data_IF_696913093039
#
_entry.id   IF_696913093039
#
_cell.length_a   1.000
_cell.length_b   1.000
_cell.length_c   1.000
_cell.angle_alpha   90.00
_cell.angle_beta   90.00
_cell.angle_gamma   90.00
#
_symmetry.space_group_name_H-M   'P 1'
#
loop_
_entity.id
_entity.type
_entity.pdbx_description
1 polymer ?
#
# COMPACT_ATOMS: atom_id res chain seq x y z
N UNK A 1 11.11 25.76 25.92
CA UNK A 1 10.54 24.79 25.14
C UNK A 1 11.70 25.05 24.75
N UNK A 2 12.46 23.95 24.47
CA UNK A 2 13.46 23.35 23.35
C UNK A 2 13.27 22.85 21.76
N UNK A 3 13.20 23.96 21.34
CA UNK A 3 12.38 24.13 19.83
C UNK A 3 13.50 23.64 19.20
N UNK A 4 14.01 21.78 18.92
CA UNK A 4 15.04 22.07 17.79
C UNK A 4 14.36 21.95 16.65
N UNK A 5 15.39 22.23 15.50
CA UNK A 5 14.95 22.91 14.23
C UNK A 5 14.11 21.75 13.90
N UNK A 6 12.79 21.44 13.63
CA UNK A 6 12.31 20.87 12.27
C UNK A 6 13.18 20.45 11.17
N UNK A 7 13.53 19.76 11.00
CA UNK A 7 14.44 18.94 9.69
C UNK A 7 13.34 18.26 9.21
N UNK A 8 13.12 18.30 7.51
CA UNK A 8 12.65 17.96 6.32
C UNK A 8 12.90 16.65 6.45
N UNK A 9 12.27 15.47 6.25
CA UNK A 9 12.49 13.86 6.13
C UNK A 9 12.72 14.19 4.74
N UNK A 10 13.59 13.39 4.28
CA UNK A 10 14.08 13.44 2.76
C UNK A 10 14.69 11.90 2.68
N UNK A 11 14.04 11.71 1.19
CA UNK A 11 14.49 9.97 0.88
C UNK A 11 15.16 10.68 -0.65
N UNK A 12 16.51 10.21 -0.78
CA UNK A 12 16.39 10.11 -2.51
C UNK A 12 15.96 8.97 -2.78
N UNK A 13 15.84 8.87 -4.25
CA UNK A 13 15.95 7.70 -4.57
C UNK A 13 16.80 6.54 -4.64
N UNK A 14 17.80 6.89 -4.29
CA UNK A 14 19.40 5.63 -4.39
C UNK A 14 19.58 5.14 -2.69
N UNK A 15 18.76 6.19 -2.19
CA UNK A 15 18.75 5.41 -0.60
C UNK A 15 17.27 4.75 -0.42
N UNK A 16 16.41 4.49 -1.34
CA UNK A 16 15.13 4.21 -1.11
C UNK A 16 15.25 2.62 -1.25
N UNK A 17 14.50 1.38 0.01
CA UNK A 17 14.90 0.45 -0.27
C UNK A 17 13.69 0.07 -1.22
N UNK A 18 13.83 -1.06 -1.92
CA UNK A 18 12.62 -1.80 -3.00
C UNK A 18 12.19 -3.50 -2.44
N UNK A 19 11.39 -3.45 -2.17
CA UNK A 19 11.32 -5.12 -1.40
C UNK A 19 10.09 -5.42 -2.32
N UNK A 20 9.27 -7.04 -2.90
CA UNK A 20 9.06 -7.52 -3.56
C UNK A 20 9.61 -8.72 -4.48
N UNK A 21 8.43 -8.77 -5.56
CA UNK A 21 8.77 -9.54 -6.97
C UNK A 21 8.97 -8.92 -8.24
N UNK A 22 9.40 -9.47 -9.53
CA UNK A 22 8.97 -9.04 -10.91
C UNK A 22 7.58 -8.56 -10.91
N UNK A 23 6.16 -9.05 -10.01
CA UNK A 23 5.16 -8.76 -10.51
C UNK A 23 4.24 -7.63 -9.70
N UNK A 24 5.00 -7.17 -8.77
CA UNK A 24 4.97 -5.84 -7.85
C UNK A 24 5.89 -5.68 -6.76
N UNK A 25 6.40 -4.03 -7.08
CA UNK A 25 7.70 -3.86 -5.78
C UNK A 25 7.01 -2.81 -4.96
N UNK A 26 7.53 -2.55 -3.69
CA UNK A 26 7.21 -1.48 -3.12
C UNK A 26 8.47 -1.34 -2.81
N UNK A 27 8.63 0.45 -3.32
CA UNK A 27 9.40 1.36 -2.42
C UNK A 27 9.32 1.94 -1.71
N UNK A 28 10.36 1.73 -0.70
CA UNK A 28 9.74 2.54 0.49
C UNK A 28 10.47 4.17 0.69
N UNK A 29 9.56 4.85 0.70
CA UNK A 29 9.97 6.53 0.75
C UNK A 29 10.15 7.67 2.19
N UNK A 30 9.33 7.25 2.71
CA UNK A 30 9.33 8.12 4.24
C UNK A 30 8.48 7.29 4.99
N UNK A 31 8.73 6.73 6.17
CA UNK A 31 7.95 5.98 7.37
C UNK A 31 7.40 7.50 7.92
N UNK A 32 6.68 6.82 8.94
CA UNK A 32 6.32 7.75 10.23
C UNK A 32 7.00 8.13 10.99
N UNK A 33 8.16 7.49 11.42
CA UNK A 33 8.91 8.24 12.52
C UNK A 33 9.77 8.88 11.89
N UNK A 34 10.04 8.94 10.36
CA UNK A 34 10.98 10.03 9.91
C UNK A 34 10.05 11.52 9.68
N UNK A 35 8.88 11.25 9.12
CA UNK A 35 7.64 11.76 8.92
C UNK A 35 7.06 12.75 10.26
N UNK A 36 7.88 12.20 11.49
CA UNK A 36 7.19 12.73 12.68
C UNK A 36 6.08 12.80 13.16
N UNK A 37 5.29 11.56 12.31
CA UNK A 37 3.88 10.93 12.67
C UNK A 37 3.46 11.46 11.63
N UNK A 38 3.41 12.49 10.71
CA UNK A 38 2.50 13.13 10.43
C UNK A 38 2.31 12.16 9.23
N UNK A 39 2.66 11.31 8.20
CA UNK A 39 2.65 9.95 7.21
C UNK A 39 3.35 9.11 7.10
N UNK A 40 3.02 7.93 6.50
CA UNK A 40 4.01 7.28 5.93
C UNK A 40 3.71 7.11 4.31
N UNK A 41 4.64 6.83 3.56
CA UNK A 41 4.70 7.56 2.27
C UNK A 41 5.17 6.17 1.47
N UNK A 42 4.65 5.54 0.18
CA UNK A 42 5.61 4.44 -0.36
C UNK A 42 5.06 4.26 -1.51
N UNK A 43 6.01 4.17 -2.72
CA UNK A 43 5.54 3.80 -4.15
C UNK A 43 4.93 2.47 -4.05
N UNK A 44 4.25 1.74 -5.14
CA UNK A 44 4.04 0.68 -5.65
C UNK A 44 3.99 0.50 -6.71
N UNK A 45 4.62 -0.24 -7.44
CA UNK A 45 4.65 -0.83 -9.09
C UNK A 45 4.38 -2.46 -9.18
N UNK A 46 3.14 -2.05 -10.22
CA UNK A 46 2.24 -3.53 -10.84
C UNK A 46 2.64 -3.58 -11.95
N UNK A 47 3.03 -4.69 -12.44
CA UNK A 47 3.36 -5.20 -13.89
C UNK A 47 1.97 -5.70 -14.32
N UNK A 48 1.37 -5.72 -15.60
CA UNK A 48 0.06 -6.38 -16.40
C UNK A 48 -0.79 -7.03 -15.19
N UNK A 49 -2.28 -6.30 -15.36
CA UNK A 49 -2.76 -7.93 -14.55
C UNK A 49 -2.50 -7.78 -12.83
N UNK A 50 -1.35 -7.32 -12.30
CA UNK A 50 -0.60 -7.92 -11.42
C UNK A 50 -1.47 -6.83 -9.55
N UNK A 51 -1.59 -7.74 -8.83
CA UNK A 51 -2.00 -7.65 -7.54
C UNK A 51 -1.58 -6.94 -6.90
N UNK A 52 -1.93 -5.76 -6.05
CA UNK A 52 -1.15 -5.03 -5.22
C UNK A 52 -1.45 -5.64 -3.77
N UNK A 53 -2.21 -4.69 -2.83
CA UNK A 53 -3.06 -5.05 -1.39
C UNK A 53 -3.88 -6.01 -1.53
N UNK A 54 -4.35 -7.29 -0.92
CA UNK A 54 -5.32 -8.03 -0.44
C UNK A 54 -6.11 -7.00 0.35
N UNK A 55 -7.57 -7.25 0.01
CA UNK A 55 -8.79 -7.01 1.36
C UNK A 55 -8.40 -6.73 2.71
N UNK A 56 -8.05 -4.92 2.77
CA UNK A 56 -7.93 -4.79 4.17
C UNK A 56 -8.22 -3.32 4.62
N UNK A 57 -8.45 -2.85 5.68
CA UNK A 57 -8.58 -2.01 6.26
C UNK A 57 -7.77 -1.40 7.26
N UNK A 58 -7.43 0.14 7.41
CA UNK A 58 -7.10 0.34 8.66
C UNK A 58 -7.89 1.26 10.06
N UNK A 59 -7.40 1.34 11.07
CA UNK A 59 -8.39 1.84 12.08
C UNK A 59 -7.86 3.30 12.43
N UNK A 60 -6.28 3.57 12.26
CA UNK A 60 -5.74 4.75 12.66
C UNK A 60 -5.93 6.42 11.23
N UNK A 61 -5.44 5.46 10.28
CA UNK A 61 -5.21 6.56 8.77
C UNK A 61 -5.98 5.96 7.87
N UNK A 62 -6.35 7.20 7.25
CA UNK A 62 -6.57 7.31 5.91
C UNK A 62 -5.82 7.53 4.78
N UNK A 63 -6.29 6.49 3.52
CA UNK A 63 -5.24 6.48 2.59
C UNK A 63 -4.98 6.67 1.27
N UNK A 64 -4.70 7.65 1.56
CA UNK A 64 -4.04 7.94 0.06
C UNK A 64 -3.37 7.67 -1.02
N UNK A 65 -4.22 8.06 -2.72
CA UNK A 65 -3.59 7.16 -3.79
C UNK A 65 -3.76 8.43 -5.04
N UNK A 66 -2.23 8.34 -5.38
CA UNK A 66 -1.69 8.88 -6.67
C UNK A 66 -1.41 7.96 -7.54
N UNK A 67 -2.53 8.05 -9.11
CA UNK A 67 -1.64 7.67 -10.01
C UNK A 67 -0.63 7.97 -10.83
N UNK A 68 0.60 7.75 -10.69
CA UNK A 68 1.63 8.43 -11.32
C UNK A 68 1.56 7.65 -12.47
N UNK A 69 1.38 6.56 -12.83
CA UNK A 69 1.87 5.64 -14.65
C UNK A 69 0.56 4.90 -14.43
N UNK A 70 0.40 3.92 -15.60
CA UNK A 70 -1.53 3.36 -15.58
C UNK A 70 -2.42 3.53 -15.58
N UNK A 71 -2.81 2.31 -15.24
CA UNK A 71 -4.41 2.25 -14.65
C UNK A 71 -4.42 1.12 -13.10
N UNK A 72 -5.30 2.25 -12.03
CA UNK A 72 -5.03 1.29 -11.16
C UNK A 72 -6.64 0.47 -11.01
N UNK A 73 -6.85 -0.43 -10.70
CA UNK A 73 -8.28 -0.93 -10.29
C UNK A 73 -8.33 -1.11 -8.65
N UNK A 74 -9.17 -0.40 -8.03
CA UNK A 74 -9.69 -0.06 -6.62
C UNK A 74 -10.47 -0.86 -6.10
N UNK A 75 -10.90 -1.52 -5.20
CA UNK A 75 -11.87 -1.83 -4.35
C UNK A 75 -12.09 -0.55 -3.55
N UNK A 76 -12.90 0.03 -3.21
CA UNK A 76 -13.66 0.68 -2.15
C UNK A 76 -14.88 1.14 -1.26
N UNK A 77 -14.76 0.07 -0.20
CA UNK A 77 -16.04 -0.26 0.54
C UNK A 77 -17.36 -1.35 -0.49
N UNK A 78 -18.24 -0.66 -0.81
CA UNK A 78 -19.36 -1.51 -1.89
C UNK A 78 -18.76 -1.49 -3.37
N UNK A 79 -17.95 -0.49 -3.53
CA UNK A 79 -17.54 0.03 -5.27
C UNK A 79 -16.14 -0.80 -5.86
N UNK A 80 -16.22 -1.49 -6.94
CA UNK A 80 -15.06 -1.69 -7.70
C UNK A 80 -14.64 0.03 -8.63
N UNK A 81 -13.77 0.32 -8.66
CA UNK A 81 -13.05 1.50 -9.44
C UNK A 81 -11.93 1.66 -10.30
N UNK A 82 -11.70 2.51 -11.67
CA UNK A 82 -11.05 2.46 -12.26
C UNK A 82 -10.29 3.30 -12.34
N UNK A 83 -8.92 3.67 -11.80
CA UNK A 83 -8.39 5.39 -11.49
C UNK A 83 -7.26 5.12 -13.10
N UNK A 84 -7.37 5.79 -13.39
CA UNK A 84 -5.92 5.95 -14.70
C UNK A 84 -5.05 7.32 -14.11
N UNK A 85 -4.05 7.61 -14.73
CA UNK A 85 -2.66 8.26 -14.75
C UNK A 85 -3.37 9.51 -14.63
N UNK A 86 -2.65 10.44 -13.70
CA UNK A 86 -3.14 11.81 -13.15
C UNK A 86 -4.48 11.82 -12.30
N UNK A 87 -5.02 10.59 -11.48
CA UNK A 87 -5.95 10.43 -11.29
C UNK A 87 -5.07 9.83 -9.61
N UNK A 88 -6.55 10.66 -8.57
CA UNK A 88 -6.40 10.34 -6.85
C UNK A 88 -7.46 9.55 -6.49
N UNK A 89 -7.14 9.25 -5.61
CA UNK A 89 -8.08 9.07 -4.48
C UNK A 89 -7.47 8.80 -3.04
N UNK A 90 -9.16 8.77 -1.91
CA UNK A 90 -8.63 8.96 -0.46
C UNK A 90 -9.56 7.72 -0.08
N UNK A 91 -9.13 6.68 0.92
CA UNK A 91 -9.43 5.62 1.23
C UNK A 91 -9.98 5.91 2.56
N UNK A 92 -11.18 6.61 2.98
CA UNK A 92 -11.14 6.65 5.07
C UNK A 92 -10.91 5.46 5.73
N UNK A 93 -10.20 5.75 6.79
CA UNK A 93 -9.83 4.78 7.63
C UNK A 93 -11.52 4.08 8.16
N UNK A 94 -11.06 2.23 8.25
CA UNK A 94 -12.49 1.68 8.45
C UNK A 94 -13.49 1.09 7.14
N UNK A 95 -12.99 1.80 6.18
CA UNK A 95 -13.46 1.27 5.25
C UNK A 95 -12.49 0.35 4.49
N UNK A 96 -13.44 -0.81 4.31
CA UNK A 96 -12.36 -1.88 3.50
C UNK A 96 -11.87 -1.29 2.02
N UNK A 97 -10.31 -1.93 1.45
CA UNK A 97 -10.58 -1.74 0.11
C UNK A 97 -9.32 -2.59 -0.03
N UNK A 98 -8.82 -2.58 -1.28
CA UNK A 98 -8.16 -3.38 -2.07
C UNK A 98 -8.07 -2.70 -3.62
N UNK A 99 -6.84 -3.44 -3.72
CA UNK A 99 -5.91 -2.89 -5.45
C UNK A 99 -5.18 -3.60 -6.10
N UNK A 100 -4.75 -3.21 -7.05
CA UNK A 100 -4.55 -3.96 -8.29
C UNK A 100 -4.18 -2.96 -9.79
N UNK A 101 -3.22 -3.74 -10.24
CA UNK A 101 -3.13 -3.17 -11.93
C UNK A 101 -4.28 -3.79 -12.36
N UNK A 102 -4.89 -2.95 -13.34
CA UNK A 102 -6.09 -3.11 -14.50
C UNK A 102 -5.70 -4.67 -15.21
N UNK A 103 -6.37 -5.76 -15.56
CA UNK A 103 -6.22 -6.55 -16.46
C UNK A 103 -5.25 -6.17 -17.52
N UNK A 104 -5.19 -5.13 -18.40
CA UNK A 104 -4.39 -4.53 -19.63
C UNK A 104 -3.74 -3.37 -19.65
N UNK A 105 -3.33 -3.31 -18.00
CA UNK A 105 -2.48 -2.36 -17.96
C UNK A 105 -1.62 -2.45 -16.56
N UNK A 106 -0.27 -2.22 -16.78
CA UNK A 106 0.34 -2.00 -15.28
C UNK A 106 -0.02 -1.32 -14.70
N UNK A 107 0.45 -0.63 -13.42
CA UNK A 107 0.09 0.76 -12.35
C UNK A 107 1.39 1.09 -11.76
N UNK A 108 1.80 2.14 -11.52
CA UNK A 108 2.65 3.01 -10.64
C UNK A 108 1.80 4.33 -9.86
N UNK A 109 1.90 3.79 -8.68
CA UNK A 109 1.03 4.47 -7.05
C UNK A 109 1.86 4.93 -6.46
N UNK A 110 2.17 6.57 -5.91
CA UNK A 110 1.92 6.57 -4.77
C UNK A 110 1.14 6.66 -3.98
N UNK A 111 1.06 5.97 -2.59
CA UNK A 111 0.51 5.98 -1.22
C UNK A 111 0.70 6.54 -0.19
N UNK A 112 -0.07 7.49 0.65
CA UNK A 112 0.22 8.02 1.60
C UNK A 112 -0.65 7.55 2.76
N UNK A 113 -0.24 7.14 3.89
CA UNK A 113 -1.34 6.87 5.17
C UNK A 113 -1.74 7.74 5.93
N UNK A 114 -1.96 8.48 6.43
CA UNK A 114 -2.86 9.91 7.33
C UNK A 114 -3.21 9.69 8.26
N UNK A 115 -3.06 9.50 9.86
CA UNK A 115 -1.72 10.30 9.90
C UNK A 115 -0.93 8.94 10.04
N UNK A 116 0.36 8.98 9.75
CA UNK A 116 1.61 8.27 9.24
C UNK A 116 1.38 6.91 10.67
N UNK A 117 2.11 5.55 10.29
CA UNK A 117 1.65 4.47 10.71
C UNK A 117 3.03 3.61 10.28
N UNK A 118 3.97 3.32 10.94
CA UNK A 118 5.06 2.35 10.49
C UNK A 118 5.12 1.56 9.63
N UNK A 119 5.60 1.00 8.32
CA UNK A 119 5.89 0.90 6.82
C UNK A 119 6.66 -0.21 6.53
N UNK A 120 7.52 0.48 6.90
CA UNK A 120 8.93 -0.49 6.81
C UNK A 120 9.08 -1.69 6.56
N UNK A 121 9.15 -2.09 8.22
CA UNK A 121 9.11 -3.49 9.09
C UNK A 121 7.79 -4.17 8.09
N UNK A 122 6.67 -3.44 8.27
CA UNK A 122 5.51 -4.28 7.25
C UNK A 122 5.85 -4.93 6.20
N UNK A 123 6.62 -4.02 5.39
CA UNK A 123 6.84 -4.81 3.71
C UNK A 123 7.90 -5.60 3.87
N UNK A 124 8.76 -5.65 4.98
CA UNK A 124 9.76 -6.27 5.36
C UNK A 124 9.32 -7.65 5.54
N UNK A 125 8.38 -7.40 6.62
CA UNK A 125 7.69 -8.80 6.96
C UNK A 125 6.73 -9.42 5.91
N UNK A 126 5.98 -8.29 5.03
CA UNK A 126 5.54 -9.44 3.83
C UNK A 126 6.73 -10.42 2.85
N UNK A 127 7.60 -9.11 2.93
CA UNK A 127 9.24 -10.07 1.88
C UNK A 127 9.74 -11.78 2.44
N UNK A 128 9.82 -11.18 3.69
CA UNK A 128 10.14 -12.43 4.46
C UNK A 128 9.05 -13.65 4.19
N UNK A 129 7.50 -13.37 4.02
CA UNK A 129 6.49 -14.24 4.37
C UNK A 129 6.84 -14.74 3.02
N UNK A 130 7.11 -13.98 1.43
CA UNK A 130 7.48 -13.94 0.08
C UNK A 130 8.37 -15.16 0.05
N UNK A 131 9.20 -15.29 1.27
CA UNK A 131 10.23 -16.07 0.54
C UNK A 131 10.41 -17.24 1.53
N UNK A 132 9.48 -17.42 2.86
CA UNK A 132 9.12 -18.34 3.36
C UNK A 132 10.27 -18.71 4.65
N UNK A 133 10.38 -17.24 4.83
CA UNK A 133 11.27 -16.86 6.14
C UNK A 133 10.30 -16.73 7.81
N UNK A 134 9.26 -16.19 7.67
CA UNK A 134 8.01 -15.66 8.16
C UNK A 134 6.41 -16.16 7.41
N UNK A 135 5.43 -16.15 8.79
CA UNK A 135 4.50 -16.70 8.39
C UNK A 135 3.19 -15.90 8.28
N UNK A 136 1.99 -16.01 7.74
CA UNK A 136 0.49 -15.28 7.64
C UNK A 136 0.14 -15.15 8.92
N UNK A 137 0.62 -15.82 10.06
CA UNK A 137 0.20 -15.54 11.50
C UNK A 137 1.31 -15.19 12.14
N UNK A 138 2.42 -14.46 11.65
CA UNK A 138 3.00 -13.40 12.08
C UNK A 138 2.58 -12.10 11.68
N UNK A 139 2.33 -11.87 10.70
CA UNK A 139 1.24 -10.78 10.02
C UNK A 139 0.23 -10.52 10.82
N UNK A 140 -0.41 -11.61 10.81
CA UNK A 140 -1.96 -11.09 11.78
C UNK A 140 -1.37 -10.73 13.63
N UNK A 141 -0.22 -11.30 14.00
CA UNK A 141 0.21 -10.91 15.46
C UNK A 141 0.60 -9.11 15.19
N UNK A 142 1.30 -8.99 14.38
CA UNK A 142 0.90 -7.13 13.64
C UNK A 142 0.26 -6.69 13.38
N UNK A 143 -0.62 -6.90 13.11
CA UNK A 143 -1.86 -5.83 12.31
C UNK A 143 -2.16 -4.88 13.29
N UNK A 144 -2.07 -4.95 14.79
CA UNK A 144 -2.38 -3.37 15.66
C UNK A 144 -1.48 -2.49 15.02
N UNK A 145 0.05 -2.86 15.01
CA UNK A 145 1.24 -2.45 15.11
C UNK A 145 1.21 -1.76 13.87
N UNK A 146 0.93 -2.39 12.92
CA UNK A 146 0.92 -1.80 11.31
C UNK A 146 -0.59 -1.52 10.77
N UNK A 147 -1.09 -1.32 11.40
CA UNK A 147 -2.91 -0.78 11.47
C UNK A 147 -3.05 -1.32 10.16
N UNK A 148 -3.18 -2.69 10.22
CA UNK A 148 -3.83 -3.53 8.80
C UNK A 148 -4.20 -4.66 9.06
N UNK A 149 -5.38 -4.49 9.41
CA UNK A 149 -6.81 -5.68 8.90
C UNK A 149 -7.33 -6.29 8.25
N UNK A 150 -6.69 -7.34 7.69
CA UNK A 150 -7.48 -8.45 6.74
C UNK A 150 -8.71 -8.68 6.69
N UNK A 151 -9.66 -8.24 5.59
CA UNK A 151 -10.66 -8.98 5.56
C UNK A 151 -11.08 -9.84 4.38
N UNK A 152 -12.18 -10.61 4.40
CA UNK A 152 -12.62 -11.69 3.22
C UNK A 152 -13.85 -10.71 2.25
N UNK A 153 -13.42 -10.41 1.23
CA UNK A 153 -13.96 -9.36 0.14
C UNK A 153 -14.07 -10.66 -0.82
N UNK A 154 -15.09 -11.36 -0.87
CA UNK A 154 -15.31 -12.63 -2.21
C UNK A 154 -15.77 -11.85 -3.96
N UNK A 155 -16.25 -10.47 -3.33
CA UNK A 155 -16.76 -9.78 -5.14
C UNK A 155 -15.25 -9.35 -5.62
N UNK A 156 -14.13 -9.14 -4.88
CA UNK A 156 -12.99 -8.62 -5.17
C UNK A 156 -12.08 -9.78 -5.84
N UNK A 157 -12.38 -10.61 -5.35
CA UNK A 157 -11.26 -11.79 -5.96
C UNK A 157 -12.18 -12.28 -6.79
N UNK A 158 -13.46 -12.69 -7.00
CA UNK A 158 -14.52 -12.59 -8.31
C UNK A 158 -14.34 -12.08 -9.43
N UNK A 159 -13.81 -10.28 -8.98
CA UNK A 159 -13.58 -9.22 -10.19
C UNK A 159 -12.41 -9.54 -11.01
N UNK A 160 -11.26 -10.17 -10.14
CA UNK A 160 -10.39 -10.15 -10.26
C UNK A 160 -9.94 -11.39 -10.90
N UNK A 161 -10.25 -12.54 -10.53
CA UNK A 161 -9.76 -13.81 -11.38
C UNK A 161 -10.77 -13.80 -12.75
N UNK A 162 -12.11 -13.02 -12.94
CA UNK A 162 -13.04 -13.07 -13.92
C UNK A 162 -11.76 -12.29 -14.88
N UNK A 163 -11.48 -11.88 -14.53
CA UNK A 163 -10.37 -11.10 -15.49
C UNK A 163 -8.74 -11.21 -15.55
N UNK A 164 -8.53 -12.49 -15.28
CA UNK A 164 -6.88 -12.91 -15.35
C UNK A 164 -7.22 -13.72 -16.77
N UNK A 165 -6.28 -12.99 -18.06
CA UNK A 165 -5.76 -14.08 -19.12
C UNK A 165 -4.21 -14.20 -18.87
#
# INVERSE_FOLDING_TARGET
MSTSPQQAAIRYPADAETLGTESATVRLLLDSSEAGGVASTLEVTMARGADGAAPHYHTRSDELFYVAEGELQVMAGDQILTVGTGGSLIVPKLMPHAFGATPDSGAKIMIALMPGVERFEYFRLLDRIGKGESTFADLAAAQEEFDNWFVDAPQWWQERNANRH
#
